data_IF_312349647850
#
_entry.id   IF_312349647850
#
_cell.length_a   1.000
_cell.length_b   1.000
_cell.length_c   1.000
_cell.angle_alpha   90.00
_cell.angle_beta   90.00
_cell.angle_gamma   90.00
#
_symmetry.space_group_name_H-M   'P 1'
#
loop_
_entity.id
_entity.type
_entity.pdbx_description
1 polymer ?
#
# COMPACT_ATOMS: atom_id res chain seq x y z
N UNK A 1 23.20 1.39 11.32
CA UNK A 1 22.02 0.58 11.41
C UNK A 1 21.56 1.29 10.45
N UNK A 2 21.10 0.01 9.36
CA UNK A 2 20.27 1.06 8.36
C UNK A 2 18.99 1.74 8.80
N UNK A 3 19.01 2.55 8.42
CA UNK A 3 17.95 3.77 8.32
C UNK A 3 16.88 3.07 7.88
N UNK A 4 15.99 2.36 8.99
CA UNK A 4 14.55 2.04 8.00
C UNK A 4 13.48 3.23 7.84
N UNK A 5 13.56 3.27 6.54
CA UNK A 5 12.59 4.00 5.73
C UNK A 5 11.58 3.65 6.19
N UNK A 6 10.32 4.32 6.53
CA UNK A 6 9.02 3.85 6.69
C UNK A 6 7.99 4.37 6.42
N UNK A 7 6.74 4.21 6.10
CA UNK A 7 5.82 4.46 5.06
C UNK A 7 5.20 5.99 5.68
N UNK A 8 5.44 5.85 7.61
CA UNK A 8 5.05 7.05 8.32
C UNK A 8 6.20 8.57 7.85
N UNK A 9 7.12 8.79 7.48
CA UNK A 9 7.94 9.76 6.97
C UNK A 9 7.14 10.47 5.46
N UNK A 10 6.98 9.63 4.67
CA UNK A 10 6.25 10.42 3.43
C UNK A 10 5.15 10.98 3.49
N UNK A 11 5.06 12.30 3.66
CA UNK A 11 3.67 12.92 3.73
C UNK A 11 3.01 12.90 2.30
N UNK A 12 4.13 12.60 0.97
CA UNK A 12 3.56 12.64 -0.29
C UNK A 12 4.80 11.52 -0.64
N UNK A 13 3.86 10.55 -1.79
CA UNK A 13 4.76 9.48 -2.50
C UNK A 13 4.68 9.78 -3.86
N UNK A 14 5.14 9.32 -4.72
CA UNK A 14 4.97 9.49 -6.55
C UNK A 14 4.20 10.71 -6.75
N UNK A 15 4.33 12.32 -5.91
CA UNK A 15 3.22 13.26 -6.41
C UNK A 15 2.19 13.26 -5.98
N UNK A 16 1.54 12.25 -5.23
CA UNK A 16 0.29 12.20 -4.47
C UNK A 16 0.48 12.34 -2.97
N UNK A 17 -0.78 12.61 -2.00
CA UNK A 17 -0.44 12.90 -1.07
C UNK A 17 -0.78 11.37 -0.54
N UNK A 18 -0.22 10.97 0.57
CA UNK A 18 -0.42 10.00 1.25
C UNK A 18 -1.57 10.13 2.29
N UNK A 19 -2.72 9.58 1.67
CA UNK A 19 -3.87 9.27 2.64
C UNK A 19 -4.12 7.89 3.93
N UNK A 20 -3.57 7.29 3.62
CA UNK A 20 -3.26 5.88 4.29
C UNK A 20 -2.29 5.31 4.63
N UNK A 21 -1.56 4.57 4.85
CA UNK A 21 -0.78 3.28 4.96
C UNK A 21 -0.88 2.19 6.11
N UNK A 22 -0.51 1.55 6.09
CA UNK A 22 0.08 0.02 6.06
C UNK A 22 1.30 -0.52 6.55
N UNK A 23 1.82 -0.94 7.69
CA UNK A 23 2.79 -1.32 7.34
C UNK A 23 2.51 -2.98 8.43
N UNK A 24 2.71 -4.14 7.68
CA UNK A 24 2.69 -5.74 8.00
C UNK A 24 3.88 -5.85 9.13
N UNK A 25 3.31 -6.42 10.02
CA UNK A 25 4.65 -6.93 10.78
C UNK A 25 5.12 -8.07 10.88
N UNK A 26 4.92 -9.15 9.74
CA UNK A 26 5.53 -9.94 9.06
C UNK A 26 5.24 -9.83 7.28
N UNK A 27 5.94 -10.24 6.70
CA UNK A 27 5.41 -10.04 4.87
C UNK A 27 4.36 -10.91 4.45
N UNK A 28 3.48 -10.20 3.89
CA UNK A 28 2.45 -11.16 3.17
C UNK A 28 2.80 -11.63 1.55
N UNK A 29 2.24 -12.75 1.26
CA UNK A 29 2.56 -12.66 -0.11
C UNK A 29 1.17 -12.67 -0.36
N UNK A 30 1.22 -11.85 -1.55
CA UNK A 30 0.10 -11.75 -2.68
C UNK A 30 0.54 -12.44 -4.34
N UNK A 31 -0.60 -13.01 -4.82
CA UNK A 31 -0.05 -13.23 -6.20
C UNK A 31 -0.61 -12.35 -7.24
N UNK A 32 -0.05 -12.22 -8.33
CA UNK A 32 -0.31 -11.09 -9.38
C UNK A 32 -0.95 -12.24 -10.42
N UNK A 33 -1.84 -11.09 -11.72
CA UNK A 33 -2.23 -11.61 -12.44
C UNK A 33 -1.35 -12.42 -13.32
N UNK A 34 -0.04 -12.36 -13.01
CA UNK A 34 0.97 -13.32 -14.03
C UNK A 34 1.04 -14.40 -13.10
N UNK A 35 0.86 -14.63 -11.63
CA UNK A 35 0.93 -15.79 -10.64
C UNK A 35 2.21 -15.45 -10.47
N UNK A 36 2.64 -14.50 -10.36
CA UNK A 36 4.02 -14.30 -9.37
C UNK A 36 3.76 -14.21 -8.24
N UNK A 37 4.07 -14.69 -7.29
CA UNK A 37 4.57 -14.39 -6.00
C UNK A 37 5.33 -13.24 -5.53
N UNK A 38 4.44 -11.93 -5.16
CA UNK A 38 4.83 -10.80 -4.26
C UNK A 38 4.87 -10.68 -3.05
N UNK A 39 6.09 -10.10 -2.24
CA UNK A 39 6.12 -10.35 -1.00
C UNK A 39 6.05 -8.70 -0.59
N UNK A 40 4.91 -8.59 0.45
CA UNK A 40 4.18 -7.58 0.52
C UNK A 40 4.52 -6.91 1.74
N UNK A 41 5.30 -6.16 2.44
CA UNK A 41 5.39 -5.85 3.57
C UNK A 41 4.72 -4.37 4.10
N UNK A 42 4.13 -3.48 2.51
CA UNK A 42 3.67 -2.53 2.97
C UNK A 42 2.70 -2.23 2.44
N UNK A 43 1.65 -1.16 2.32
CA UNK A 43 0.49 -0.26 1.71
C UNK A 43 0.53 0.51 2.05
N UNK A 44 0.25 1.76 0.90
CA UNK A 44 -0.07 3.01 1.21
C UNK A 44 -1.29 3.26 0.23
N UNK A 45 -2.30 3.85 0.13
CA UNK A 45 -3.15 4.30 -0.27
C UNK A 45 -3.08 6.26 -0.60
N UNK A 46 -2.90 6.33 -1.95
CA UNK A 46 -2.45 7.90 -2.01
C UNK A 46 -3.41 8.99 -3.01
N UNK A 47 -3.51 9.95 -2.57
CA UNK A 47 -4.88 10.82 -3.44
C UNK A 47 -3.82 11.41 -4.11
N UNK A 48 -4.61 11.98 -5.66
CA UNK A 48 -3.67 12.72 -6.55
C UNK A 48 -4.70 13.72 -6.69
N UNK A 49 -4.96 14.71 -5.49
CA UNK A 49 -5.69 16.10 -5.38
C UNK A 49 -7.33 15.96 -5.22
N UNK A 50 -7.50 14.96 -5.13
CA UNK A 50 -9.26 14.24 -5.40
C UNK A 50 -9.19 13.91 -6.82
N UNK A 51 -8.91 13.47 -7.85
CA UNK A 51 -8.88 13.07 -9.51
C UNK A 51 -8.85 11.87 -9.36
N UNK A 52 -7.87 11.13 -8.93
CA UNK A 52 -7.48 9.75 -8.43
C UNK A 52 -7.15 8.90 -7.31
N UNK A 53 -7.43 7.87 -6.67
CA UNK A 53 -6.84 6.81 -5.78
C UNK A 53 -6.11 6.21 -6.12
N UNK A 54 -4.46 6.00 -5.58
CA UNK A 54 -3.78 5.21 -6.08
C UNK A 54 -3.73 4.06 -4.57
N UNK A 55 -3.55 2.97 -5.10
CA UNK A 55 -3.06 1.79 -3.71
C UNK A 55 -1.60 1.49 -4.25
N UNK A 56 -0.70 1.35 -3.74
CA UNK A 56 0.53 0.99 -3.64
C UNK A 56 0.55 -0.62 -2.81
N UNK A 57 1.74 -1.09 -3.40
CA UNK A 57 2.08 -2.10 -2.22
C UNK A 57 3.26 -2.51 -2.60
N UNK A 58 4.26 -2.38 -1.72
CA UNK A 58 5.83 -2.11 -1.10
C UNK A 58 6.14 -3.63 -0.87
N UNK A 59 7.29 -3.76 -1.31
CA UNK A 59 8.36 -5.07 -0.59
C UNK A 59 9.17 -4.43 0.69
N UNK A 60 10.29 -4.55 0.66
CA UNK A 60 11.27 -5.04 2.07
C UNK A 60 12.19 -3.34 2.02
N UNK A 61 12.09 -3.39 1.03
CA UNK A 61 13.07 -2.16 0.07
C UNK A 61 12.20 -0.66 0.19
N UNK A 62 10.85 -0.61 0.08
CA UNK A 62 9.83 0.01 -0.18
C UNK A 62 9.96 0.35 -1.80
N UNK A 63 9.95 -0.66 -2.69
CA UNK A 63 10.11 -0.37 -3.65
C UNK A 63 8.48 -1.08 -4.06
N UNK A 64 7.60 -0.55 -5.11
CA UNK A 64 6.37 -0.90 -5.33
C UNK A 64 6.28 -1.66 -6.40
N UNK A 65 6.09 -2.79 -5.74
CA UNK A 65 5.73 -4.21 -6.80
C UNK A 65 4.23 -4.17 -7.15
N UNK A 66 3.22 -3.88 -7.24
CA UNK A 66 2.45 -3.76 -7.70
C UNK A 66 1.43 -2.42 -6.84
N UNK A 67 0.45 -2.03 -7.65
CA UNK A 67 -0.21 -0.73 -7.92
C UNK A 67 -1.70 -0.79 -8.40
N UNK A 68 -2.69 0.05 -8.00
CA UNK A 68 -4.06 -0.41 -8.17
C UNK A 68 -4.50 0.94 -8.17
N UNK A 69 -5.34 1.52 -9.03
CA UNK A 69 -6.19 3.09 -9.53
C UNK A 69 -7.56 2.59 -8.86
N UNK A 70 -8.36 3.51 -8.63
CA UNK A 70 -9.56 3.78 -7.83
C UNK A 70 -9.64 5.10 -7.59
N UNK A 71 -11.44 5.47 -7.96
CA UNK A 71 -12.21 6.22 -8.13
C UNK A 71 -11.98 6.98 -6.59
N UNK A 72 -11.71 6.02 -5.57
CA UNK A 72 -11.99 6.48 -3.80
C UNK A 72 -11.29 5.46 -3.11
N UNK A 73 -10.46 6.39 -1.96
CA UNK A 73 -10.20 5.63 -0.87
C UNK A 73 -10.83 4.23 -0.15
N UNK A 74 -12.33 4.21 -0.47
CA UNK A 74 -12.43 3.30 0.34
C UNK A 74 -12.41 1.93 -0.66
N UNK A 75 -12.85 1.61 -1.94
CA UNK A 75 -12.60 0.81 -3.16
C UNK A 75 -11.20 0.83 -2.40
N UNK A 76 -9.91 1.14 -2.36
CA UNK A 76 -8.84 0.68 -2.29
C UNK A 76 -8.64 -0.07 -1.10
N UNK A 77 -9.51 0.13 0.15
CA UNK A 77 -9.30 -0.34 0.87
C UNK A 77 -9.84 -1.61 1.02
N UNK A 78 -11.25 -1.85 0.39
CA UNK A 78 -11.99 -2.67 0.25
C UNK A 78 -11.44 -4.22 -0.92
N UNK A 79 -10.42 -3.62 -1.73
CA UNK A 79 -9.91 -3.63 -2.57
C UNK A 79 -8.52 -4.84 -1.85
N UNK A 80 -7.61 -4.05 -1.25
CA UNK A 80 -6.35 -4.41 0.00
C UNK A 80 -6.98 -5.75 0.64
N UNK A 81 -8.22 -5.52 1.39
CA UNK A 81 -8.97 -6.81 2.47
C UNK A 81 -8.94 -7.87 1.70
N UNK A 82 -9.24 -7.66 0.38
CA UNK A 82 -9.69 -9.09 -0.40
C UNK A 82 -8.40 -9.86 -0.90
N UNK A 83 -7.08 -8.60 -1.23
CA UNK A 83 -5.97 -9.16 -1.27
C UNK A 83 -5.52 -9.92 -0.19
N UNK A 84 -5.80 -9.56 1.10
CA UNK A 84 -5.47 -10.18 2.31
C UNK A 84 -6.38 -10.72 2.85
N UNK A 85 -7.11 -11.78 2.87
CA UNK A 85 -7.87 -12.41 3.59
C UNK A 85 -7.56 -13.23 4.60
N UNK A 86 -8.13 -12.39 5.86
CA UNK A 86 -7.80 -12.56 7.29
C UNK A 86 -6.82 -11.75 8.22
N UNK A 87 -5.92 -11.05 6.87
CA UNK A 87 -5.80 -10.30 8.22
C UNK A 87 -6.50 -8.66 7.80
N UNK A 88 -5.76 -8.31 9.57
CA UNK A 88 -6.70 -7.36 10.23
C UNK A 88 -5.69 -6.24 9.34
N UNK A 89 -6.31 -5.33 8.45
CA UNK A 89 -5.13 -4.17 7.96
C UNK A 89 -5.57 -2.97 8.81
N UNK A 90 -4.82 -2.21 9.20
CA UNK A 90 -4.74 -1.31 10.83
C UNK A 90 -4.52 -0.29 9.57
N UNK A 91 -5.23 0.28 9.01
CA UNK A 91 -5.09 1.80 8.19
C UNK A 91 -4.52 2.80 9.33
N UNK A 92 -3.08 3.47 9.24
CA UNK A 92 -3.14 4.79 9.74
C UNK A 92 -3.60 5.65 8.45
N UNK A 93 -3.48 7.03 9.00
CA UNK A 93 -4.43 7.77 8.38
C UNK A 93 -3.22 9.05 8.97
N UNK A 94 -2.99 9.50 7.71
CA UNK A 94 -2.17 10.82 7.72
C UNK A 94 -3.15 12.70 7.45
#
# INVERSE_FOLDING_TARGET
>A
MADQIYLEDFDYFNGAKVLHYHEFATPQEVKDEFLTTLEIHALAICDYAGEETMLFYFNDDLDIVMEKEFMIPGQAKEDAATDFPGIDIQWKNK
#
